data_IF_874319048955
#
_entry.id   IF_874319048955
#
_cell.length_a   1.000
_cell.length_b   1.000
_cell.length_c   1.000
_cell.angle_alpha   90.00
_cell.angle_beta   90.00
_cell.angle_gamma   90.00
#
_symmetry.space_group_name_H-M   'P 1'
#
loop_
_entity.id
_entity.type
_entity.pdbx_description
1 polymer ?
#
# COMPACT_ATOMS: atom_id res chain seq x y z
N UNK A 1 -15.59 7.05 64.30
CA UNK A 1 -15.12 5.67 62.98
C UNK A 1 -14.41 6.46 62.30
N UNK A 2 -13.30 6.29 61.98
CA UNK A 2 -12.97 6.04 60.66
C UNK A 2 -13.31 4.97 59.67
N UNK A 3 -14.03 5.75 58.64
CA UNK A 3 -14.36 4.89 57.82
C UNK A 3 -13.27 5.25 55.96
N UNK A 4 -12.53 4.09 56.49
CA UNK A 4 -10.82 3.97 55.17
C UNK A 4 -12.08 3.70 54.13
N UNK A 5 -12.16 4.75 53.20
CA UNK A 5 -12.94 3.86 52.31
C UNK A 5 -11.25 3.56 51.15
N UNK A 6 -11.76 2.28 50.89
CA UNK A 6 -10.40 1.60 50.22
C UNK A 6 -10.64 2.00 48.76
N UNK A 7 -10.23 2.82 48.29
CA UNK A 7 -9.88 3.67 46.78
C UNK A 7 -9.20 2.49 46.24
N UNK A 8 -8.99 1.56 46.44
CA UNK A 8 -8.12 0.82 45.50
C UNK A 8 -8.92 0.29 44.04
N UNK A 9 -9.84 -0.66 44.91
CA UNK A 9 -10.32 -1.49 43.25
C UNK A 9 -11.06 -0.02 42.12
N UNK A 10 -11.57 1.12 42.45
CA UNK A 10 -11.62 2.09 42.14
C UNK A 10 -10.85 2.26 40.89
N UNK A 11 -9.82 2.26 41.73
CA UNK A 11 -8.05 2.53 40.64
C UNK A 11 -7.81 1.33 40.00
N UNK A 12 -8.29 0.13 40.59
CA UNK A 12 -8.28 -0.74 39.01
C UNK A 12 -8.88 -0.89 38.47
N UNK A 13 -10.08 -0.31 38.07
CA UNK A 13 -11.43 -0.16 37.25
C UNK A 13 -10.85 0.98 36.14
N UNK A 14 -10.33 1.96 36.50
CA UNK A 14 -10.17 2.84 35.90
C UNK A 14 -8.93 2.78 34.90
N UNK A 15 -7.89 1.92 35.79
CA UNK A 15 -6.88 1.37 35.33
C UNK A 15 -6.91 0.36 33.94
N UNK A 16 -8.33 -0.37 33.78
CA UNK A 16 -8.71 -1.16 33.42
C UNK A 16 -9.57 -0.47 32.20
N UNK A 17 -9.91 0.38 32.35
CA UNK A 17 -10.51 1.43 31.21
C UNK A 17 -9.08 2.34 30.51
N UNK A 18 -8.08 2.79 30.96
CA UNK A 18 -7.33 3.63 30.48
C UNK A 18 -6.25 2.58 29.59
N UNK A 19 -6.44 1.13 29.25
CA UNK A 19 -5.59 0.68 28.38
C UNK A 19 -5.77 0.94 27.03
N UNK A 20 -4.76 1.71 26.07
CA UNK A 20 -5.01 1.62 25.08
C UNK A 20 -5.59 0.26 23.90
N UNK A 21 -6.92 0.15 23.58
CA UNK A 21 -7.19 -1.01 22.83
C UNK A 21 -6.07 -1.10 22.55
N UNK A 22 -5.34 -2.22 22.32
CA UNK A 22 -3.89 -2.78 21.67
C UNK A 22 -4.16 -3.68 20.23
N UNK A 23 -4.41 -2.62 18.98
CA UNK A 23 -5.11 -3.83 17.73
C UNK A 23 -5.07 -4.57 17.86
N UNK A 24 -5.62 -5.35 17.17
CA UNK A 24 -5.51 -7.08 17.11
C UNK A 24 -4.48 -7.43 16.88
N UNK A 25 -3.92 -8.90 16.54
CA UNK A 25 -3.16 -9.42 15.86
C UNK A 25 -2.93 -9.08 14.68
N UNK A 26 -4.37 -9.50 13.93
CA UNK A 26 -4.80 -9.31 12.54
C UNK A 26 -3.89 -8.30 12.26
N UNK A 27 -5.09 -6.57 12.42
CA UNK A 27 -4.73 -5.57 12.29
C UNK A 27 -3.00 -5.10 12.52
N UNK A 28 -2.54 -5.67 13.13
CA UNK A 28 -1.23 -5.47 13.50
C UNK A 28 -0.38 -5.97 12.14
N UNK A 29 -0.69 -7.19 11.77
CA UNK A 29 -0.13 -7.83 10.32
C UNK A 29 -0.79 -6.97 9.46
N UNK A 30 -1.63 -6.80 9.12
CA UNK A 30 -1.89 -6.28 8.03
C UNK A 30 -0.86 -4.71 7.67
N UNK A 31 -1.11 -3.80 9.01
CA UNK A 31 -0.89 -3.12 9.23
C UNK A 31 1.18 -3.09 9.06
N UNK A 32 1.76 -3.93 9.23
CA UNK A 32 3.03 -4.66 8.98
C UNK A 32 3.03 -4.53 7.55
N UNK A 33 2.47 -5.09 7.12
CA UNK A 33 2.07 -5.21 5.42
C UNK A 33 2.32 -4.12 4.97
N UNK A 34 1.68 -3.07 5.08
CA UNK A 34 1.64 -1.57 4.52
C UNK A 34 2.94 -1.05 5.15
N UNK A 35 3.34 -1.19 5.74
CA UNK A 35 4.55 -0.26 6.19
C UNK A 35 5.88 -1.06 5.54
N UNK A 36 5.83 -2.34 5.16
CA UNK A 36 6.51 -2.98 4.25
C UNK A 36 6.56 -2.61 2.46
N UNK A 37 5.35 -2.13 2.33
CA UNK A 37 4.65 -1.80 1.04
C UNK A 37 5.16 -0.40 1.18
N UNK A 38 5.24 0.60 2.20
CA UNK A 38 5.50 1.91 1.98
C UNK A 38 6.99 1.81 1.83
N UNK A 39 7.87 1.11 3.02
CA UNK A 39 9.39 0.76 2.54
C UNK A 39 9.69 0.55 1.29
N UNK A 40 9.12 -0.42 0.56
CA UNK A 40 9.39 -0.93 -0.57
C UNK A 40 9.36 0.90 -1.38
N UNK A 41 8.29 0.67 -1.58
CA UNK A 41 8.26 2.11 -2.48
C UNK A 41 9.32 3.16 -2.24
N UNK A 42 9.53 4.07 -0.96
CA UNK A 42 10.49 4.88 -0.75
C UNK A 42 11.92 4.15 -1.39
N UNK A 43 11.88 2.89 -1.19
CA UNK A 43 13.43 1.94 -2.10
C UNK A 43 13.52 2.50 -3.64
N UNK A 44 12.30 1.91 -3.84
CA UNK A 44 12.41 2.09 -4.99
C UNK A 44 11.99 3.72 -6.21
N UNK A 45 11.54 4.20 -5.17
CA UNK A 45 11.66 5.79 -5.86
C UNK A 45 13.23 6.30 -5.57
N UNK A 46 13.88 6.02 -4.33
CA UNK A 46 15.31 6.47 -4.45
C UNK A 46 15.82 5.76 -5.96
N UNK A 47 15.87 4.13 -5.84
CA UNK A 47 16.70 3.68 -7.34
C UNK A 47 16.26 4.24 -8.64
N UNK A 48 14.53 4.70 -8.91
CA UNK A 48 14.52 5.45 -9.99
C UNK A 48 14.80 6.73 -10.24
N UNK A 49 14.97 7.58 -8.76
CA UNK A 49 15.39 8.91 -8.99
C UNK A 49 16.93 8.79 -9.48
N UNK A 50 17.92 7.92 -9.48
CA UNK A 50 19.33 7.24 -9.75
C UNK A 50 19.02 6.86 -11.40
N UNK A 51 18.41 6.04 -12.02
CA UNK A 51 17.90 5.59 -12.96
C UNK A 51 18.09 6.82 -13.79
N UNK A 52 19.22 6.07 -15.03
CA UNK A 52 19.51 6.43 -16.04
C UNK A 52 19.52 6.29 -17.42
N UNK A 53 18.92 5.07 -17.91
CA UNK A 53 18.72 3.72 -18.49
C UNK A 53 20.15 2.94 -18.66
N UNK A 54 20.43 2.77 -17.95
CA UNK A 54 21.83 1.90 -18.00
C UNK A 54 21.20 -0.03 -17.19
N UNK A 55 21.70 -0.58 -18.10
CA UNK A 55 21.17 -1.84 -17.35
C UNK A 55 21.81 -2.59 -15.68
N UNK A 56 23.17 -1.84 -15.18
CA UNK A 56 23.30 -1.86 -14.09
C UNK A 56 22.62 -1.09 -12.84
N UNK A 57 21.51 -0.03 -13.39
CA UNK A 57 20.98 0.49 -12.31
C UNK A 57 19.60 0.07 -12.55
N UNK A 58 19.47 -0.47 -13.95
CA UNK A 58 18.08 -1.29 -14.35
C UNK A 58 17.63 -2.14 -13.50
N UNK A 59 18.85 -3.81 -13.38
CA UNK A 59 18.51 -5.04 -12.74
C UNK A 59 18.04 -4.61 -11.21
N UNK A 60 18.81 -3.47 -10.81
CA UNK A 60 17.86 -3.65 -8.84
C UNK A 60 16.85 -3.12 -9.22
N UNK A 61 16.15 -2.37 -9.73
CA UNK A 61 14.67 -2.43 -10.39
C UNK A 61 13.88 -3.37 -10.41
N UNK A 62 14.20 -4.47 -11.61
CA UNK A 62 13.95 -5.93 -11.70
C UNK A 62 13.10 -6.12 -10.28
N UNK A 63 14.87 -6.38 -9.22
CA UNK A 63 13.98 -7.06 -7.92
C UNK A 63 13.20 -6.22 -7.33
N UNK A 64 13.39 -5.24 -7.25
CA UNK A 64 12.71 -4.15 -6.63
C UNK A 64 10.78 -4.70 -6.96
N UNK A 65 10.57 -5.00 -8.47
CA UNK A 65 9.66 -5.41 -8.86
C UNK A 65 8.85 -6.77 -8.27
N UNK A 66 10.03 -7.93 -8.50
CA UNK A 66 9.76 -8.95 -7.69
C UNK A 66 9.23 -8.88 -5.89
N UNK A 67 9.78 -7.89 -5.73
CA UNK A 67 9.78 -7.59 -3.92
C UNK A 67 8.16 -7.14 -3.87
N UNK A 68 7.39 -5.98 -4.80
CA UNK A 68 6.46 -5.69 -4.43
C UNK A 68 5.50 -6.62 -5.14
N UNK A 69 5.65 -7.71 -5.98
CA UNK A 69 4.85 -8.83 -5.77
C UNK A 69 4.50 -10.01 -4.60
N UNK A 70 5.51 -10.33 -4.17
CA UNK A 70 5.51 -10.71 -2.69
C UNK A 70 5.03 -10.28 -1.76
N UNK A 71 5.49 -8.49 -1.49
CA UNK A 71 4.94 -8.15 -0.63
C UNK A 71 2.85 -8.17 -0.46
N UNK A 72 2.24 -7.70 -2.43
CA UNK A 72 1.24 -7.40 -2.54
C UNK A 72 0.31 -9.00 -2.27
N UNK A 73 1.16 -10.17 -2.67
CA UNK A 73 0.96 -11.78 -2.34
C UNK A 73 0.77 -11.65 -0.54
N UNK A 74 1.53 -11.57 0.17
CA UNK A 74 1.32 -11.41 1.27
C UNK A 74 0.29 -10.64 2.20
N UNK A 75 -0.15 -9.37 1.63
CA UNK A 75 -1.02 -8.31 2.09
C UNK A 75 -2.59 -9.45 1.50
N UNK A 76 -2.33 -9.41 0.64
CA UNK A 76 -3.67 -10.46 -0.16
C UNK A 76 -4.37 -12.15 1.08
N UNK A 77 -3.33 -12.22 1.18
CA UNK A 77 -2.90 -13.24 2.12
C UNK A 77 -3.61 -13.24 3.11
N UNK A 78 -2.90 -12.30 3.95
CA UNK A 78 -3.32 -11.68 5.35
C UNK A 78 -4.72 -11.47 5.30
N UNK A 79 -5.15 -10.51 4.35
CA UNK A 79 -6.38 -10.00 4.20
C UNK A 79 -7.30 -11.02 4.16
N UNK A 80 -7.17 -12.19 3.20
CA UNK A 80 -8.59 -13.05 2.78
C UNK A 80 -8.53 -14.20 4.57
N UNK A 81 -7.50 -14.38 5.28
CA UNK A 81 -7.70 -14.58 6.31
C UNK A 81 -7.89 -14.43 7.99
N UNK A 82 -7.92 -12.59 7.48
CA UNK A 82 -8.73 -11.60 8.67
C UNK A 82 -10.46 -12.02 8.89
N UNK A 83 -11.05 -11.72 10.26
CA UNK A 83 -12.06 -11.66 10.76
C UNK A 83 -12.52 -10.04 9.89
N UNK A 84 -13.68 -9.78 10.69
CA UNK A 84 -14.19 -8.63 10.59
C UNK A 84 -13.09 -7.61 11.53
N UNK A 85 -13.02 -6.25 11.79
CA UNK A 85 -12.39 -5.61 12.17
C UNK A 85 -13.31 -4.84 13.24
N UNK A 86 -12.90 -4.13 14.24
CA UNK A 86 -13.53 -3.20 15.08
C UNK A 86 -12.89 -1.96 14.74
N UNK A 87 -13.92 -0.78 15.37
CA UNK A 87 -13.79 0.45 14.70
C UNK A 87 -12.15 0.87 14.88
N UNK A 88 -11.29 0.68 15.96
CA UNK A 88 -10.04 1.09 16.16
C UNK A 88 -9.49 0.70 15.09
N UNK A 89 -9.46 -0.90 15.26
CA UNK A 89 -8.31 -1.78 13.96
C UNK A 89 -9.10 -0.46 12.38
N UNK A 90 -10.27 -0.34 12.06
CA UNK A 90 -10.48 0.19 11.10
C UNK A 90 -9.96 1.42 10.80
N UNK A 91 -10.21 2.19 11.83
CA UNK A 91 -9.24 3.58 11.55
C UNK A 91 -7.82 3.67 11.75
N UNK A 92 -7.37 2.70 11.91
CA UNK A 92 -5.78 2.24 11.82
C UNK A 92 -5.22 2.12 10.64
N UNK A 93 -5.96 1.09 9.84
CA UNK A 93 -5.78 0.32 8.77
C UNK A 93 -6.07 1.36 7.42
N UNK A 94 -7.40 2.59 7.56
CA UNK A 94 -7.56 3.37 7.08
C UNK A 94 -6.99 4.18 6.88
N UNK A 95 -5.81 5.19 8.09
CA UNK A 95 -4.68 5.97 7.96
C UNK A 95 -3.59 5.19 7.08
N UNK A 96 -3.35 3.97 7.57
CA UNK A 96 -2.14 3.22 6.72
C UNK A 96 -2.48 3.55 5.04
N UNK A 97 -3.87 3.32 4.42
CA UNK A 97 -4.11 3.30 3.22
C UNK A 97 -3.81 4.40 2.53
N UNK A 98 -4.04 5.71 3.35
CA UNK A 98 -4.39 7.29 3.11
C UNK A 98 -2.79 7.72 2.83
N UNK A 99 -1.58 6.93 3.74
CA UNK A 99 -0.50 6.99 3.79
C UNK A 99 0.27 6.43 2.39
N UNK A 100 -0.25 5.15 2.52
CA UNK A 100 0.31 4.14 0.97
C UNK A 100 -0.42 4.99 -0.25
N UNK A 101 -1.54 5.56 -0.69
CA UNK A 101 -1.98 6.48 -1.80
C UNK A 101 -1.05 7.53 -1.45
N UNK A 102 -0.83 8.66 -1.11
CA UNK A 102 0.04 9.65 -1.07
C UNK A 102 1.51 9.06 -1.70
N UNK A 103 2.23 8.10 -1.39
CA UNK A 103 3.73 7.23 -1.52
C UNK A 103 3.06 6.62 -3.28
N UNK A 104 1.79 6.08 -3.31
CA UNK A 104 2.00 5.61 -4.52
C UNK A 104 1.47 6.82 -5.79
N UNK A 105 0.88 7.73 -5.39
CA UNK A 105 1.20 9.20 -6.36
C UNK A 105 2.92 9.18 -6.55
N UNK A 106 3.45 9.41 -5.79
CA UNK A 106 5.01 9.68 -5.82
C UNK A 106 5.50 9.14 -6.83
N UNK A 107 5.29 7.32 -6.84
CA UNK A 107 5.91 6.42 -7.48
C UNK A 107 5.88 6.36 -9.04
N UNK A 108 4.42 6.74 -8.77
CA UNK A 108 3.88 6.41 -10.26
C UNK A 108 4.30 7.84 -11.25
N UNK A 109 4.45 8.84 -10.51
CA UNK A 109 4.46 10.25 -10.87
C UNK A 109 6.29 9.97 -11.17
N UNK A 110 6.94 9.47 -10.24
CA UNK A 110 8.40 9.42 -10.50
C UNK A 110 8.69 8.06 -11.98
N UNK A 111 8.04 6.95 -11.51
CA UNK A 111 8.27 6.12 -13.00
C UNK A 111 7.51 6.71 -14.26
N UNK A 112 6.78 7.96 -14.28
CA UNK A 112 6.61 8.33 -15.25
C UNK A 112 7.99 8.80 -16.23
N UNK A 113 8.35 10.07 -15.70
CA UNK A 113 9.96 10.47 -15.64
C UNK A 113 10.74 9.62 -16.45
N UNK A 114 10.37 8.05 -15.79
CA UNK A 114 11.67 7.44 -16.40
C UNK A 114 11.50 6.04 -17.20
N UNK A 115 9.42 6.70 -17.89
CA UNK A 115 9.27 5.86 -19.02
C UNK A 115 10.48 5.55 -19.97
N UNK A 116 10.77 6.58 -20.59
CA UNK A 116 11.71 6.81 -22.42
C UNK A 116 12.71 5.82 -21.95
N UNK A 117 13.42 5.43 -20.49
CA UNK A 117 14.58 4.55 -20.35
C UNK A 117 14.38 3.55 -20.25
N UNK A 118 13.14 3.04 -19.75
CA UNK A 118 12.80 1.56 -20.20
C UNK A 118 12.22 1.21 -21.26
N UNK A 119 11.66 1.99 -22.28
CA UNK A 119 11.42 2.03 -23.47
C UNK A 119 12.71 1.68 -24.70
N UNK A 120 14.36 2.73 -24.12
CA UNK A 120 15.25 2.34 -24.75
C UNK A 120 16.13 1.08 -24.39
N UNK A 121 15.39 0.52 -23.22
CA UNK A 121 16.23 -1.01 -22.85
C UNK A 121 15.23 -1.88 -23.52
N UNK A 122 14.40 -2.03 -24.02
CA UNK A 122 12.63 -3.01 -24.33
C UNK A 122 12.42 -3.62 -23.09
N UNK A 123 12.47 -2.88 -21.76
CA UNK A 123 11.78 -3.15 -20.46
C UNK A 123 10.44 -3.22 -20.04
N UNK A 124 10.10 -1.93 -20.72
CA UNK A 124 8.58 -1.60 -20.79
C UNK A 124 6.83 -2.83 -21.10
N UNK A 125 7.32 -3.74 -22.22
CA UNK A 125 6.23 -4.58 -21.61
C UNK A 125 6.54 -5.82 -20.09
N UNK A 126 7.42 -5.56 -19.69
CA UNK A 126 7.96 -6.20 -18.23
C UNK A 126 7.29 -5.56 -16.97
N UNK A 127 7.47 -4.35 -16.80
CA UNK A 127 7.32 -3.05 -16.13
C UNK A 127 5.67 -3.04 -16.50
N UNK A 128 4.61 -3.06 -17.26
CA UNK A 128 3.71 -3.18 -17.92
C UNK A 128 2.94 -4.55 -17.02
N UNK A 129 3.61 -5.72 -17.05
CA UNK A 129 2.88 -6.56 -16.79
C UNK A 129 3.46 -6.93 -15.78
N UNK A 130 3.96 -6.27 -14.97
CA UNK A 130 4.23 -6.28 -13.70
C UNK A 130 2.71 -5.57 -12.75
N UNK A 131 3.19 -4.09 -13.45
CA UNK A 131 2.19 -2.90 -13.31
C UNK A 131 0.89 -3.58 -12.86
N UNK A 132 0.12 -4.54 -14.12
CA UNK A 132 -1.03 -4.98 -14.27
C UNK A 132 -1.46 -5.85 -13.39
N UNK A 133 -0.23 -6.78 -12.81
CA UNK A 133 -0.66 -8.06 -11.70
C UNK A 133 -0.88 -7.32 -10.49
N UNK A 134 0.04 -6.14 -10.16
CA UNK A 134 0.10 -5.74 -9.05
C UNK A 134 -1.50 -4.88 -8.84
N UNK A 135 -2.00 -4.31 -9.68
CA UNK A 135 -3.28 -3.24 -9.94
C UNK A 135 -4.45 -5.09 -9.31
N UNK A 136 -4.15 -5.84 -10.31
CA UNK A 136 -5.38 -6.61 -10.32
C UNK A 136 -5.43 -7.28 -8.59
N UNK A 137 -4.18 -7.43 -8.09
CA UNK A 137 -4.15 -7.66 -6.80
C UNK A 137 -4.53 -6.66 -6.02
N UNK A 138 -4.34 -5.62 -5.84
CA UNK A 138 -4.68 -4.83 -4.81
C UNK A 138 -6.05 -4.52 -5.16
N UNK A 139 -6.81 -4.52 -6.34
CA UNK A 139 -8.26 -4.31 -6.34
C UNK A 139 -9.07 -5.40 -5.29
N UNK A 140 -8.73 -6.73 -5.55
CA UNK A 140 -9.24 -7.97 -4.84
C UNK A 140 -8.81 -7.91 -3.06
N UNK A 141 -7.82 -7.14 -3.09
CA UNK A 141 -7.10 -6.59 -1.52
C UNK A 141 -8.10 -5.86 -0.80
N UNK A 142 -8.31 -4.66 -1.61
CA UNK A 142 -9.32 -3.73 -1.04
C UNK A 142 -10.54 -4.11 -1.48
N UNK A 143 -11.54 -4.90 -2.22
CA UNK A 143 -12.60 -5.02 -1.57
C UNK A 143 -12.52 -6.17 -0.70
N UNK A 144 -11.81 -6.57 -0.21
CA UNK A 144 -11.32 -7.62 1.03
C UNK A 144 -11.62 -7.08 2.14
N UNK A 145 -10.97 -6.36 2.10
CA UNK A 145 -10.39 -5.11 3.45
C UNK A 145 -12.05 -4.24 3.55
N UNK A 146 -12.61 -3.46 2.32
CA UNK A 146 -13.56 -2.91 2.31
C UNK A 146 -15.08 -3.62 3.42
N UNK A 147 -14.34 -5.00 2.65
CA UNK A 147 -15.92 -5.58 3.61
C UNK A 147 -15.86 -6.35 4.96
N UNK A 148 -14.53 -5.79 5.44
CA UNK A 148 -14.40 -5.96 7.20
C UNK A 148 -14.11 -4.97 7.57
N UNK A 149 -13.86 -3.79 7.09
CA UNK A 149 -13.57 -2.26 8.10
C UNK A 149 -15.19 -2.03 8.36
N UNK A 150 -15.20 -1.51 9.33
CA UNK A 150 -16.55 -1.18 9.99
C UNK A 150 -17.52 0.18 8.93
N UNK A 151 -18.55 0.22 9.10
CA UNK A 151 -19.13 1.52 7.64
C UNK A 151 -18.82 2.66 7.70
N UNK A 152 -18.77 3.62 9.16
CA UNK A 152 -17.59 4.78 8.96
C UNK A 152 -16.22 4.16 7.87
N UNK A 153 -15.84 3.60 8.11
CA UNK A 153 -14.20 3.70 7.38
C UNK A 153 -14.61 2.97 6.15
N UNK A 154 -15.33 2.13 5.51
CA UNK A 154 -15.58 1.48 4.52
C UNK A 154 -15.97 2.91 3.24
N UNK A 155 -16.35 3.50 2.77
CA UNK A 155 -16.07 4.45 1.77
C UNK A 155 -15.51 5.12 1.55
N UNK A 156 -14.49 5.22 2.93
CA UNK A 156 -12.89 6.26 2.45
C UNK A 156 -12.21 5.39 2.37
N UNK A 157 -12.10 4.19 2.71
CA UNK A 157 -11.46 2.92 2.46
C UNK A 157 -11.56 3.45 1.10
N UNK A 158 -12.16 2.60 0.21
CA UNK A 158 -12.78 2.62 -0.89
C UNK A 158 -12.12 3.64 -1.82
N UNK A 159 -12.35 5.10 -1.58
CA UNK A 159 -11.54 5.87 -2.15
C UNK A 159 -10.71 6.10 -1.80
N UNK A 160 -9.62 5.99 -0.82
CA UNK A 160 -8.48 6.22 -0.94
C UNK A 160 -7.54 4.86 -1.90
N UNK A 161 -8.59 4.16 -2.48
CA UNK A 161 -8.28 2.57 -2.88
C UNK A 161 -8.28 3.12 -4.03
N UNK A 162 -9.76 3.75 -4.70
CA UNK A 162 -9.65 3.93 -6.02
C UNK A 162 -8.81 5.04 -6.92
N UNK A 163 -8.21 6.29 -5.69
CA UNK A 163 -7.41 6.96 -5.85
C UNK A 163 -5.84 6.02 -6.44
N UNK A 164 -5.37 5.04 -5.79
CA UNK A 164 -4.53 4.03 -6.47
C UNK A 164 -4.68 3.40 -7.54
N UNK A 165 -5.82 2.78 -7.67
CA UNK A 165 -6.34 2.50 -9.21
C UNK A 165 -6.35 3.55 -10.45
N UNK A 166 -6.35 4.86 -10.55
CA UNK A 166 -6.12 5.84 -11.23
C UNK A 166 -4.71 6.21 -11.02
N UNK A 167 -3.57 6.08 -10.30
CA UNK A 167 -2.27 5.48 -10.57
C UNK A 167 -1.94 5.04 -11.45
N UNK A 168 -2.49 3.62 -11.35
CA UNK A 168 -1.69 2.59 -12.14
C UNK A 168 -2.59 2.72 -13.30
N UNK A 169 -3.94 3.64 -14.10
CA UNK A 169 -4.60 3.79 -15.37
C UNK A 169 -3.63 4.75 -15.46
N UNK A 170 -3.10 5.81 -14.81
CA UNK A 170 -2.15 6.98 -15.42
C UNK A 170 -0.47 6.80 -15.78
N UNK A 171 0.04 5.55 -14.96
CA UNK A 171 1.08 4.64 -15.48
C UNK A 171 0.95 4.19 -16.77
N UNK A 172 -0.01 3.22 -17.16
CA UNK A 172 -0.65 2.65 -18.33
C UNK A 172 -0.76 3.67 -19.57
N UNK A 173 -1.29 4.88 -19.13
CA UNK A 173 -1.60 5.82 -20.13
C UNK A 173 -0.05 6.54 -20.74
N UNK A 174 0.42 6.68 -19.54
CA UNK A 174 2.22 6.74 -19.79
C UNK A 174 2.61 5.76 -20.73
N UNK A 175 2.84 4.78 -20.50
CA UNK A 175 3.44 3.84 -21.36
C UNK A 175 2.98 3.64 -22.65
N UNK A 176 2.03 3.69 -23.61
CA UNK A 176 1.38 3.70 -23.86
C UNK A 176 1.34 4.73 -25.20
N UNK A 177 1.64 6.08 -24.56
CA UNK A 177 2.28 7.11 -25.29
C UNK A 177 3.20 6.84 -25.86
N UNK A 178 4.30 6.85 -24.84
CA UNK A 178 5.82 6.08 -25.30
C UNK A 178 5.72 4.82 -26.29
N UNK A 179 5.26 4.34 -26.42
CA UNK A 179 5.03 2.96 -27.67
C UNK A 179 4.59 3.36 -28.99
N UNK A 180 3.09 4.35 -28.75
CA UNK A 180 2.50 4.80 -30.01
C UNK A 180 3.60 6.16 -30.65
N UNK A 181 4.18 6.26 -29.94
CA UNK A 181 5.67 7.66 -30.77
C UNK A 181 6.46 6.87 -31.80
N UNK A 182 5.85 5.78 -32.75
CA UNK A 182 6.87 5.09 -33.83
C UNK A 182 6.01 5.04 -34.86
N UNK A 183 5.07 5.85 -34.86
CA UNK A 183 4.52 5.89 -36.47
C UNK A 183 4.86 7.40 -36.84
N UNK A 184 6.07 7.87 -36.99
CA UNK A 184 6.88 8.86 -37.51
C UNK A 184 8.27 8.72 -37.58
N UNK A 185 8.73 7.90 -38.77
CA UNK A 185 9.44 8.06 -39.65
C UNK A 185 9.70 7.31 -40.53
#
# INVERSE_FOLDING_TARGET
>A
MHLSLNLFPLLTLLLCILIPAQASPHATTIQSDHNNLLDWVQNTNSRLSNFDGSISKGFPLLQTAYEMYQLTKNLETHTQNTPAFDDEDSATLYNGTVEFRTAASDLVNRFATKVPHFRNMNALPVARKLLQYVQQKNAATVDNMASKVTEPHREPFKDAAGDIDDYYSAAFRTMDAANGDTSGN
#
